data_IF_501291171830
#
_entry.id   IF_501291171830
#
_cell.length_a   1.000
_cell.length_b   1.000
_cell.length_c   1.000
_cell.angle_alpha   90.00
_cell.angle_beta   90.00
_cell.angle_gamma   90.00
#
_symmetry.space_group_name_H-M   'P 1'
#
loop_
_entity.id
_entity.type
_entity.pdbx_description
1 polymer ?
#
# COMPACT_ATOMS: atom_id res chain seq x y z
N UNK A 1 29.54 -5.76 54.45
CA UNK A 1 28.40 -5.31 53.79
C UNK A 1 27.78 -5.37 52.79
N UNK A 2 27.08 -6.54 52.44
CA UNK A 2 26.43 -7.09 51.42
C UNK A 2 26.49 -6.45 50.10
N UNK A 3 26.65 -6.03 48.61
CA UNK A 3 26.53 -5.63 47.62
C UNK A 3 25.81 -6.50 47.27
N UNK A 4 24.32 -5.51 46.85
CA UNK A 4 23.46 -5.80 45.71
C UNK A 4 23.64 -5.21 44.63
N UNK A 5 23.94 -6.81 43.31
CA UNK A 5 23.87 -6.34 41.73
C UNK A 5 22.38 -6.18 41.53
N UNK A 6 21.86 -5.44 41.00
CA UNK A 6 21.06 -4.93 40.15
C UNK A 6 21.13 -5.67 38.48
N UNK A 7 20.22 -6.58 38.59
CA UNK A 7 20.39 -7.48 37.15
C UNK A 7 19.33 -6.53 36.27
N UNK A 8 19.60 -5.56 35.46
CA UNK A 8 18.91 -5.32 34.29
C UNK A 8 18.52 -6.21 33.44
N UNK A 9 17.23 -6.44 33.44
CA UNK A 9 16.76 -7.54 32.05
C UNK A 9 16.62 -6.68 31.01
N UNK A 10 17.11 -6.80 29.92
CA UNK A 10 16.82 -6.32 28.68
C UNK A 10 15.86 -7.00 28.37
N UNK A 11 14.34 -6.07 28.11
CA UNK A 11 13.61 -6.74 26.92
C UNK A 11 13.87 -6.21 25.55
N UNK A 12 13.90 -7.09 24.95
CA UNK A 12 14.36 -7.17 23.41
C UNK A 12 12.82 -7.19 22.67
N UNK A 13 12.52 -5.83 22.16
CA UNK A 13 11.09 -5.19 21.54
C UNK A 13 11.58 -5.94 20.05
N UNK A 14 11.59 -6.74 19.82
CA UNK A 14 11.03 -6.99 18.38
C UNK A 14 10.77 -5.79 17.93
N UNK A 15 11.42 -5.04 16.73
CA UNK A 15 10.83 -4.29 15.80
C UNK A 15 10.33 -4.89 14.64
N UNK A 16 8.66 -5.00 15.58
CA UNK A 16 7.56 -5.37 13.97
C UNK A 16 7.86 -4.70 12.97
N UNK A 17 8.31 -5.89 11.83
CA UNK A 17 9.13 -4.83 10.15
C UNK A 17 7.99 -4.66 9.76
N UNK A 18 8.00 -3.50 8.81
CA UNK A 18 6.86 -2.84 8.25
C UNK A 18 6.53 -3.85 7.04
N UNK A 19 5.58 -3.59 6.22
CA UNK A 19 4.96 -4.28 5.48
C UNK A 19 6.43 -5.15 4.02
N UNK A 20 6.13 -6.02 3.80
CA UNK A 20 7.08 -6.53 2.56
C UNK A 20 6.72 -6.96 1.17
N UNK A 21 7.46 -6.34 0.27
CA UNK A 21 6.90 -6.56 -0.96
C UNK A 21 7.73 -6.00 -1.80
N UNK A 22 7.88 -6.53 -3.19
CA UNK A 22 9.02 -6.10 -4.24
C UNK A 22 8.38 -5.04 -5.79
N UNK A 23 8.87 -4.56 -6.43
CA UNK A 23 8.21 -3.94 -7.57
C UNK A 23 7.40 -5.06 -8.25
N UNK A 24 7.82 -5.97 -8.67
CA UNK A 24 7.39 -7.18 -8.96
C UNK A 24 5.30 -7.51 -8.91
N UNK A 25 5.68 -7.01 -7.53
CA UNK A 25 4.28 -7.32 -6.93
C UNK A 25 3.38 -5.97 -7.09
N UNK A 26 3.67 -5.27 -7.35
CA UNK A 26 3.37 -3.74 -8.25
C UNK A 26 2.45 -3.78 -9.54
N UNK A 27 0.94 -4.31 -9.71
CA UNK A 27 0.70 -4.37 -11.31
C UNK A 27 -0.62 -3.73 -11.35
N UNK A 28 -0.82 -3.72 -12.54
CA UNK A 28 -2.33 -3.32 -13.13
C UNK A 28 -3.77 -3.96 -12.82
N UNK A 29 -4.72 -3.21 -11.78
CA UNK A 29 -5.18 -4.69 -11.37
C UNK A 29 -6.14 -5.13 -12.50
N UNK A 30 -6.51 -4.45 -13.68
CA UNK A 30 -7.35 -4.94 -14.80
C UNK A 30 -6.91 -6.09 -15.65
N UNK A 31 -5.10 -6.29 -15.66
CA UNK A 31 -4.69 -7.09 -16.34
C UNK A 31 -3.43 -8.27 -15.52
N UNK A 32 -3.83 -7.68 -14.09
CA UNK A 32 -2.51 -8.28 -12.90
C UNK A 32 -1.14 -9.11 -13.79
N UNK A 33 -0.86 -7.99 -14.26
CA UNK A 33 0.75 -7.66 -14.97
C UNK A 33 1.44 -6.86 -14.46
N UNK A 34 2.71 -6.95 -14.04
CA UNK A 34 3.68 -6.15 -13.96
C UNK A 34 3.97 -5.26 -15.34
N UNK A 35 3.50 -3.69 -14.65
CA UNK A 35 4.23 -2.43 -15.68
C UNK A 35 2.97 -2.43 -17.01
N UNK A 36 2.94 -1.52 -17.73
CA UNK A 36 3.63 0.05 -16.97
C UNK A 36 2.09 0.31 -16.04
N UNK A 37 2.34 1.29 -15.51
CA UNK A 37 0.84 2.34 -14.82
C UNK A 37 1.04 3.43 -15.68
N UNK A 38 -0.52 4.58 -14.63
CA UNK A 38 -0.32 5.30 -15.84
C UNK A 38 -1.01 6.22 -13.82
N UNK A 39 -1.00 7.52 -14.32
CA UNK A 39 -1.76 8.23 -13.80
C UNK A 39 -3.38 7.93 -13.64
N UNK A 40 -4.28 7.72 -12.57
CA UNK A 40 -5.60 7.13 -12.59
C UNK A 40 -5.52 5.71 -13.18
N UNK A 41 -4.56 5.04 -13.26
CA UNK A 41 -4.47 3.46 -13.21
C UNK A 41 -5.07 3.02 -11.68
N UNK A 42 -6.16 2.36 -11.47
CA UNK A 42 -6.42 1.06 -10.53
C UNK A 42 -5.04 -0.11 -10.72
N UNK A 43 -4.01 -0.01 -9.66
CA UNK A 43 -3.02 -0.89 -9.08
C UNK A 43 -3.35 -1.79 -8.28
N UNK A 44 -3.04 -3.07 -8.07
CA UNK A 44 -2.69 -4.26 -6.99
C UNK A 44 -1.51 -4.24 -6.72
N UNK A 45 -1.59 -4.11 -5.25
CA UNK A 45 0.10 -4.40 -4.46
C UNK A 45 -0.29 -5.54 -3.71
N UNK A 46 0.64 -6.68 -4.10
CA UNK A 46 0.50 -7.70 -3.45
C UNK A 46 2.32 -7.57 -2.65
N UNK A 47 1.91 -8.41 -1.60
CA UNK A 47 3.12 -8.67 -0.27
C UNK A 47 2.51 -9.44 0.87
N UNK A 48 3.36 -9.24 1.76
CA UNK A 48 2.52 -9.72 3.40
C UNK A 48 3.09 -8.20 4.13
N UNK A 49 2.23 -9.03 5.58
CA UNK A 49 2.08 -7.89 6.31
C UNK A 49 1.25 -6.23 5.89
N UNK A 50 0.24 -6.10 4.98
CA UNK A 50 -0.07 -5.08 4.41
C UNK A 50 -1.07 -4.19 5.02
N UNK A 51 -1.42 -4.86 5.89
CA UNK A 51 -2.94 -4.03 6.42
C UNK A 51 -2.60 -4.96 8.00
N UNK A 52 -3.27 -4.68 8.78
CA UNK A 52 -4.11 -5.38 10.30
C UNK A 52 -5.20 -6.33 9.59
N UNK A 53 -5.68 -5.97 8.65
CA UNK A 53 -7.22 -6.82 8.40
C UNK A 53 -7.48 -6.58 6.78
N UNK A 54 -8.83 -6.96 6.48
CA UNK A 54 -9.43 -7.00 5.61
C UNK A 54 -10.34 -6.12 5.29
N UNK A 55 -10.23 -5.11 4.54
CA UNK A 55 -12.03 -4.08 4.41
C UNK A 55 -11.80 -3.33 2.85
N UNK A 56 -13.07 -3.86 2.36
CA UNK A 56 -12.88 -2.62 0.50
C UNK A 56 -13.88 -1.26 1.55
N UNK A 57 -13.50 -0.43 0.55
CA UNK A 57 -14.37 0.78 0.76
C UNK A 57 -15.30 0.84 0.66
N UNK A 58 -16.62 1.36 1.34
CA UNK A 58 -17.77 1.50 1.56
C UNK A 58 -18.43 3.02 0.88
N UNK A 59 -19.64 3.32 0.95
CA UNK A 59 -20.30 4.26 0.81
C UNK A 59 -19.85 5.31 1.67
N UNK A 60 -19.65 5.52 2.85
CA UNK A 60 -19.41 6.05 4.23
C UNK A 60 -18.29 6.60 3.96
N UNK A 61 -17.23 5.97 3.35
CA UNK A 61 -15.66 6.63 3.28
C UNK A 61 -15.80 7.05 2.36
N UNK A 62 -16.49 7.81 1.68
CA UNK A 62 -16.46 8.35 0.18
C UNK A 62 -16.51 10.17 1.06
N UNK A 63 -16.00 11.26 0.95
CA UNK A 63 -16.28 12.12 1.56
C UNK A 63 -16.05 13.53 0.43
N UNK A 64 -16.88 13.77 0.38
CA UNK A 64 -17.10 15.14 -1.08
C UNK A 64 -17.03 14.70 -2.46
N UNK A 65 -16.87 13.35 -2.75
CA UNK A 65 -16.53 12.85 -3.79
C UNK A 65 -15.02 12.56 -4.10
N UNK A 66 -14.14 12.40 -3.07
CA UNK A 66 -13.11 11.56 -2.72
C UNK A 66 -12.92 10.63 -2.17
N UNK A 67 -12.47 9.69 -2.89
CA UNK A 67 -11.88 8.09 -2.18
C UNK A 67 -10.74 8.53 -0.92
N UNK A 68 -10.98 7.83 -0.04
CA UNK A 68 -9.83 7.56 1.14
C UNK A 68 -9.03 7.17 0.79
N UNK A 69 -7.49 7.76 1.12
CA UNK A 69 -6.11 7.36 1.34
C UNK A 69 -5.90 6.04 2.62
N UNK A 70 -7.31 5.98 3.20
CA UNK A 70 -6.71 4.96 4.68
C UNK A 70 -8.24 4.44 4.93
N UNK A 71 -8.04 2.97 4.98
CA UNK A 71 -9.61 2.47 5.48
C UNK A 71 -9.18 2.32 6.75
N UNK A 72 -10.23 2.55 7.80
CA UNK A 72 -10.36 2.64 8.78
C UNK A 72 -9.70 1.37 9.63
N UNK A 73 -9.34 1.36 10.50
CA UNK A 73 -8.83 -0.32 11.12
C UNK A 73 -7.64 -1.06 10.42
N UNK A 74 -7.31 -0.64 8.98
CA UNK A 74 -6.46 -1.25 8.16
C UNK A 74 -5.10 -1.07 8.91
N UNK A 75 -4.77 0.17 9.45
CA UNK A 75 -3.24 0.67 9.52
C UNK A 75 -2.10 1.09 8.16
N UNK A 76 -3.18 0.20 6.93
CA UNK A 76 -2.33 0.92 5.72
C UNK A 76 -2.41 2.01 5.08
N UNK A 77 -1.34 2.74 4.78
CA UNK A 77 -1.08 3.78 3.70
C UNK A 77 -0.27 3.53 3.01
N UNK A 78 -0.43 4.06 1.61
CA UNK A 78 0.27 4.29 0.50
C UNK A 78 0.73 5.31 -0.27
N UNK A 79 1.61 5.74 -0.08
CA UNK A 79 2.02 7.06 -1.31
C UNK A 79 2.97 6.34 -2.93
N UNK A 80 2.93 7.31 -3.57
CA UNK A 80 3.76 7.61 -4.88
C UNK A 80 4.17 8.80 -4.80
N UNK A 81 5.41 9.02 -5.20
CA UNK A 81 6.00 10.31 -5.07
C UNK A 81 5.88 11.14 -3.62
N UNK A 82 5.48 10.18 -2.86
CA UNK A 82 5.26 11.27 -1.28
C UNK A 82 3.66 11.61 -1.11
N UNK A 83 3.12 11.37 -2.27
CA UNK A 83 1.48 12.18 -2.68
C UNK A 83 1.06 10.35 -1.85
N UNK A 84 -0.33 10.56 -1.10
CA UNK A 84 -0.85 9.39 -0.86
C UNK A 84 -1.95 9.28 -1.64
N UNK A 85 -1.49 7.72 -1.70
CA UNK A 85 -2.67 6.86 -2.81
C UNK A 85 -3.99 6.97 -2.39
N UNK A 86 -5.28 7.01 -2.95
CA UNK A 86 -6.92 6.56 -2.63
C UNK A 86 -6.49 5.02 -2.70
N UNK A 87 -7.16 4.55 -2.06
CA UNK A 87 -7.49 3.11 -1.43
C UNK A 87 -8.70 2.37 -1.85
N UNK A 88 -9.07 1.41 -2.44
CA UNK A 88 -10.43 0.98 -3.07
C UNK A 88 -10.21 -0.71 -1.87
N UNK A 89 -9.38 -0.99 -1.93
CA UNK A 89 -9.06 -2.69 -1.09
C UNK A 89 -7.57 -2.72 -0.27
N UNK A 90 -8.14 -3.30 0.99
CA UNK A 90 -6.40 -3.50 1.81
C UNK A 90 -7.00 -4.70 2.37
N UNK A 91 -5.95 -5.62 2.46
CA UNK A 91 -6.02 -7.21 3.53
C UNK A 91 -4.50 -7.05 3.71
N UNK A 92 -4.04 -8.05 4.35
CA UNK A 92 -2.85 -8.56 5.26
C UNK A 92 -1.68 -8.80 4.04
N UNK A 93 -2.73 -9.30 2.59
CA UNK A 93 -1.68 -9.47 1.15
C UNK A 93 -1.47 -8.99 0.20
N UNK A 94 -2.44 -8.11 -0.11
CA UNK A 94 -3.31 -7.09 -1.28
C UNK A 94 -3.71 -6.16 -0.74
N UNK A 95 -2.93 -4.95 -1.61
CA UNK A 95 -3.79 -3.63 -1.48
C UNK A 95 -4.18 -3.19 -2.89
N UNK A 96 -5.45 -2.38 -3.11
CA UNK A 96 -5.69 -2.26 -4.33
C UNK A 96 -5.62 -0.81 -4.25
N UNK A 97 -5.11 0.52 -5.07
CA UNK A 97 -5.09 2.16 -4.75
C UNK A 97 -5.21 2.07 -5.99
N UNK A 98 -6.10 3.80 -6.38
CA UNK A 98 -5.72 5.00 -7.13
C UNK A 98 -4.19 5.20 -7.47
N UNK A 99 -3.83 5.33 -8.81
CA UNK A 99 -2.51 5.73 -8.71
C UNK A 99 -2.86 7.64 -8.59
N UNK A 100 -1.97 8.40 -8.02
CA UNK A 100 -2.77 9.68 -7.78
C UNK A 100 -2.42 10.34 -9.38
N UNK A 101 -4.02 10.96 -10.03
CA UNK A 101 -4.03 11.78 -10.48
C UNK A 101 -3.57 12.67 -11.26
N UNK A 102 -2.68 13.48 -10.23
CA UNK A 102 -2.11 14.61 -10.04
C UNK A 102 -0.33 14.35 -10.55
N UNK A 103 -0.08 13.20 -10.94
CA UNK A 103 1.04 12.95 -11.21
C UNK A 103 1.03 12.89 -12.71
N UNK A 104 2.42 13.35 -13.20
CA UNK A 104 2.82 12.79 -14.67
C UNK A 104 3.25 11.75 -15.14
N UNK A 105 3.93 11.35 -16.56
CA UNK A 105 4.28 10.18 -16.87
C UNK A 105 5.90 10.38 -16.61
N UNK A 106 6.54 9.58 -15.71
CA UNK A 106 8.04 9.56 -15.26
C UNK A 106 8.25 8.12 -14.08
N UNK A 107 9.36 8.53 -14.10
CA UNK A 107 10.36 7.27 -12.78
C UNK A 107 9.50 7.99 -11.32
N UNK A 108 8.66 7.21 -10.14
CA UNK A 108 8.13 7.59 -8.99
C UNK A 108 9.03 6.55 -8.13
N UNK A 109 8.64 6.70 -6.91
CA UNK A 109 8.82 5.29 -5.85
C UNK A 109 7.34 5.38 -5.17
N UNK A 110 7.03 4.49 -5.05
CA UNK A 110 6.17 3.74 -3.95
C UNK A 110 6.41 3.59 -2.87
N UNK A 111 5.77 3.67 -1.24
CA UNK A 111 5.89 3.48 -0.39
C UNK A 111 4.86 2.90 0.02
N UNK A 112 4.29 1.48 1.11
CA UNK A 112 3.81 1.36 1.91
C UNK A 112 3.92 1.41 3.20
N UNK A 113 3.24 2.10 4.22
CA UNK A 113 3.45 1.84 5.52
C UNK A 113 2.02 1.25 6.33
N UNK A 114 2.45 0.71 7.63
CA UNK A 114 1.89 -0.18 8.45
C UNK A 114 1.83 0.73 9.68
N UNK A 115 0.39 1.43 10.34
CA UNK A 115 0.71 2.45 11.45
C UNK A 115 2.26 2.78 11.48
N UNK A 116 2.44 3.20 10.01
CA UNK A 116 3.63 4.39 10.21
C UNK A 116 5.22 3.32 10.22
N UNK A 117 5.23 2.37 10.28
CA UNK A 117 6.01 0.77 9.61
C UNK A 117 6.13 1.39 8.18
N UNK A 118 7.37 1.59 8.07
CA UNK A 118 7.65 2.13 6.76
C UNK A 118 8.42 0.35 6.09
N UNK A 119 7.63 0.26 4.66
CA UNK A 119 7.96 -0.95 3.91
C UNK A 119 9.18 -0.10 3.10
N UNK A 120 9.90 -1.66 2.08
CA UNK A 120 10.72 -1.21 1.04
C UNK A 120 10.33 -0.06 0.09
N UNK A 121 10.93 0.99 -0.41
CA UNK A 121 10.52 1.89 -1.52
C UNK A 121 10.49 0.89 -2.75
N UNK A 122 9.90 1.12 -3.30
CA UNK A 122 10.04 0.28 -5.07
C UNK A 122 9.76 1.29 -5.71
N UNK A 123 10.33 0.70 -6.79
CA UNK A 123 10.65 1.64 -8.05
C UNK A 123 9.15 2.04 -8.85
N UNK A 124 8.68 3.00 -9.55
CA UNK A 124 7.05 2.82 -10.20
C UNK A 124 7.34 3.50 -11.72
N UNK A 125 7.34 3.16 -12.88
CA UNK A 125 7.57 4.18 -13.93
C UNK A 125 6.52 4.01 -14.11
N UNK A 126 5.83 5.46 -14.48
CA UNK A 126 4.75 6.00 -15.38
C UNK A 126 4.37 6.36 -16.45
N UNK A 127 3.69 5.03 -17.29
CA UNK A 127 3.50 5.95 -18.57
C UNK A 127 2.36 7.07 -19.32
N UNK A 128 2.03 7.51 -20.26
CA UNK A 128 0.85 8.43 -20.23
C UNK A 128 -0.17 7.73 -20.69
N UNK A 129 -0.56 6.15 -20.88
CA UNK A 129 -1.56 5.56 -20.58
C UNK A 129 -1.30 3.96 -19.72
N UNK A 130 -1.67 3.29 -19.62
CA UNK A 130 -1.87 1.75 -19.49
C UNK A 130 -3.32 1.33 -19.21
N UNK A 131 -4.09 1.00 -20.38
CA UNK A 131 -5.13 0.26 -20.50
C UNK A 131 -5.41 -0.95 -20.31
N UNK A 132 -6.48 -1.41 -19.63
CA UNK A 132 -6.58 -2.34 -18.81
C UNK A 132 -8.63 -2.60 -19.04
N UNK A 133 -8.94 -4.20 -18.94
CA UNK A 133 -10.30 -4.26 -19.38
C UNK A 133 -10.52 -5.29 -18.13
N UNK A 134 -11.64 -4.79 -17.01
CA UNK A 134 -11.81 -5.57 -15.69
C UNK A 134 -12.93 -6.77 -16.77
N UNK A 135 -12.59 -7.99 -16.79
CA UNK A 135 -13.74 -8.89 -17.11
C UNK A 135 -14.74 -9.07 -16.31
N UNK A 136 -15.27 -9.22 -16.27
CA UNK A 136 -16.78 -10.00 -15.63
C UNK A 136 -16.53 -11.26 -16.11
N UNK A 137 -17.01 -12.62 -15.06
CA UNK A 137 -17.41 -14.15 -15.88
C UNK A 137 -18.91 -13.99 -16.47
N UNK A 138 -19.59 -12.55 -15.95
CA UNK A 138 -20.81 -12.87 -16.45
C UNK A 138 -21.86 -13.70 -15.63
N UNK A 139 -21.68 -13.79 -14.31
CA UNK A 139 -22.13 -14.10 -13.31
C UNK A 139 -23.15 -13.43 -12.10
#
# INVERSE_FOLDING_TARGET
>A
MSGLILLLSAVSFAASTGPTYTAAGLVNAATNLPGPLAPNTIASLYGSGLAWGTRAITAEDIRAGYLPTRLIGSGATVQVARIAAPLYYVSPTQINLLVPSSLEPGDYVLQTTLDGRAGPEVKVTLQPAAPGLFLSNGE
#
